data_IF_262347373516
#
_entry.id   IF_262347373516
#
_cell.length_a   1.000
_cell.length_b   1.000
_cell.length_c   1.000
_cell.angle_alpha   90.00
_cell.angle_beta   90.00
_cell.angle_gamma   90.00
#
_symmetry.space_group_name_H-M   'P 1'
#
loop_
_entity.id
_entity.type
_entity.pdbx_description
1 polymer ?
#
# COMPACT_ATOMS: atom_id res chain seq x y z
N UNK A 1 -11.64 -25.66 -4.65
CA UNK A 1 -12.55 -24.43 -5.26
C UNK A 1 -11.74 -23.39 -4.73
N UNK A 2 -11.41 -22.75 -5.66
CA UNK A 2 -10.36 -21.70 -5.18
C UNK A 2 -11.50 -20.17 -5.22
N UNK A 3 -11.88 -20.25 -4.00
CA UNK A 3 -12.62 -19.00 -3.26
C UNK A 3 -11.70 -17.78 -3.93
N UNK A 4 -12.10 -16.52 -4.28
CA UNK A 4 -11.63 -15.37 -4.95
C UNK A 4 -11.55 -14.46 -3.19
N UNK A 5 -10.05 -14.44 -3.22
CA UNK A 5 -10.13 -13.70 -1.76
C UNK A 5 -10.42 -11.98 -2.07
N UNK A 6 -10.45 -11.21 -1.01
CA UNK A 6 -11.16 -10.25 -0.83
C UNK A 6 -9.91 -8.65 -1.31
N UNK A 7 -10.70 -7.86 -2.06
CA UNK A 7 -9.70 -7.02 -2.99
C UNK A 7 -8.83 -5.90 -1.84
N UNK A 8 -7.86 -6.02 -2.44
CA UNK A 8 -7.05 -4.64 -2.20
C UNK A 8 -7.80 -3.54 -2.14
N UNK A 9 -7.37 -2.72 -1.58
CA UNK A 9 -7.74 -1.23 -1.70
C UNK A 9 -7.31 -0.80 -2.91
N UNK A 10 -7.55 -1.27 -4.05
CA UNK A 10 -7.51 -0.47 -5.48
C UNK A 10 -8.57 0.05 -6.45
N UNK A 11 -8.56 1.31 -6.02
CA UNK A 11 -9.79 1.95 -6.90
C UNK A 11 -9.98 1.61 -8.36
N UNK A 12 -11.14 0.33 -8.59
CA UNK A 12 -10.97 0.33 -9.91
C UNK A 12 -12.82 -1.13 -9.59
N UNK A 13 -13.38 -0.58 -9.72
CA UNK A 13 -14.62 -1.55 -10.30
C UNK A 13 -15.21 -1.23 -11.85
N UNK A 14 -14.93 -2.09 -12.29
CA UNK A 14 -15.45 -2.30 -13.53
C UNK A 14 -16.85 -3.05 -13.70
N UNK A 15 -17.70 -2.74 -14.70
CA UNK A 15 -19.06 -3.26 -15.07
C UNK A 15 -19.35 -2.90 -16.28
N UNK A 16 -19.14 -4.02 -17.13
CA UNK A 16 -19.56 -4.50 -18.67
C UNK A 16 -20.95 -4.01 -19.00
N UNK A 17 -21.27 -3.19 -19.56
CA UNK A 17 -22.60 -3.66 -20.57
C UNK A 17 -22.10 -3.18 -21.95
N UNK A 18 -22.59 -4.17 -22.57
CA UNK A 18 -22.63 -4.05 -24.01
C UNK A 18 -23.43 -3.19 -24.63
N UNK A 19 -23.32 -2.40 -25.84
CA UNK A 19 -24.28 -1.50 -26.31
C UNK A 19 -23.59 -0.58 -27.66
N UNK A 20 -24.39 -0.32 -28.47
CA UNK A 20 -23.63 -0.83 -30.12
C UNK A 20 -23.02 0.17 -30.49
N UNK A 21 -22.49 -0.23 -31.94
CA UNK A 21 -21.47 1.15 -32.38
C UNK A 21 -22.27 2.28 -32.86
N UNK A 22 -21.86 3.37 -32.27
CA UNK A 22 -21.96 4.71 -32.29
C UNK A 22 -21.17 5.49 -32.83
N UNK A 23 -21.45 6.56 -33.73
CA UNK A 23 -19.84 7.05 -34.67
C UNK A 23 -19.22 8.41 -34.17
N UNK A 24 -17.42 7.93 -34.34
CA UNK A 24 -16.07 8.60 -33.93
C UNK A 24 -16.64 10.14 -34.42
N UNK A 25 -17.23 10.96 -33.56
CA UNK A 25 -17.36 12.50 -33.86
C UNK A 25 -17.84 13.74 -33.61
N UNK A 26 -17.77 13.17 -32.09
CA UNK A 26 -17.68 14.32 -31.12
C UNK A 26 -16.42 14.57 -30.12
N UNK A 27 -15.95 15.34 -30.35
CA UNK A 27 -14.90 15.75 -29.67
C UNK A 27 -14.26 15.80 -28.22
N UNK A 28 -13.56 15.19 -27.90
CA UNK A 28 -13.32 15.59 -26.09
C UNK A 28 -13.31 16.99 -26.79
N UNK A 29 -14.14 17.40 -26.03
CA UNK A 29 -13.12 18.75 -25.51
C UNK A 29 -12.45 18.31 -24.13
N UNK A 30 -11.27 18.60 -24.35
CA UNK A 30 -10.27 17.96 -23.49
C UNK A 30 -10.38 19.25 -22.91
N UNK A 31 -10.29 19.18 -21.14
CA UNK A 31 -10.15 19.55 -20.07
C UNK A 31 -8.37 20.00 -20.09
N UNK A 32 -7.61 20.35 -21.37
CA UNK A 32 -6.42 20.62 -20.71
C UNK A 32 -6.96 22.07 -20.21
N UNK A 33 -6.62 21.99 -19.49
CA UNK A 33 -6.35 22.99 -18.60
C UNK A 33 -4.78 23.54 -18.65
N UNK A 34 -4.86 24.93 -19.04
CA UNK A 34 -3.47 25.80 -19.42
C UNK A 34 -2.48 26.03 -17.92
N UNK A 35 -1.08 25.56 -17.95
CA UNK A 35 -0.65 25.76 -16.49
C UNK A 35 -1.19 26.88 -15.47
N UNK A 36 -1.58 27.65 -16.25
CA UNK A 36 -2.16 29.33 -15.72
C UNK A 36 -3.50 28.59 -14.52
N UNK A 37 -4.09 27.45 -14.84
CA UNK A 37 -5.36 27.07 -14.18
C UNK A 37 -4.89 26.01 -13.26
N UNK A 38 -3.55 24.88 -13.42
CA UNK A 38 -3.15 24.38 -12.40
C UNK A 38 -2.43 25.48 -11.10
N UNK A 39 -2.02 26.16 -11.68
CA UNK A 39 -1.42 26.74 -10.91
C UNK A 39 -2.59 27.83 -9.88
N UNK A 40 -3.16 28.05 -10.41
CA UNK A 40 -4.81 28.65 -9.57
C UNK A 40 -5.69 27.54 -8.42
N UNK A 41 -5.70 26.54 -8.93
CA UNK A 41 -6.02 25.35 -8.28
C UNK A 41 -4.64 24.76 -7.19
N UNK A 42 -3.68 25.35 -7.35
CA UNK A 42 -2.94 24.29 -6.44
C UNK A 42 -2.72 25.93 -5.82
N UNK A 43 -2.78 26.50 -5.75
CA UNK A 43 -2.61 28.20 -4.76
C UNK A 43 -4.26 27.95 -4.02
N UNK A 44 -5.15 27.81 -4.34
CA UNK A 44 -6.38 27.54 -3.85
C UNK A 44 -6.65 26.20 -2.71
N UNK A 45 -5.76 25.86 -3.09
CA UNK A 45 -5.75 24.11 -2.50
C UNK A 45 -4.27 24.60 -0.97
N UNK A 46 -3.51 25.14 -1.11
CA UNK A 46 -2.60 25.66 -0.41
C UNK A 46 -2.79 26.76 0.35
N UNK A 47 -4.31 27.29 0.24
CA UNK A 47 -5.00 28.36 1.00
C UNK A 47 -5.32 27.45 2.38
N UNK A 48 -6.63 27.07 1.21
CA UNK A 48 -7.98 26.31 2.07
C UNK A 48 -7.97 25.14 2.85
N UNK A 49 -6.62 24.30 2.43
CA UNK A 49 -6.61 23.13 3.09
C UNK A 49 -5.73 23.48 4.40
N UNK A 50 -4.82 24.13 4.61
CA UNK A 50 -4.67 24.79 6.17
C UNK A 50 -5.81 24.88 7.34
N UNK A 51 -7.07 25.60 6.50
CA UNK A 51 -8.04 26.70 7.32
C UNK A 51 -8.64 25.29 7.70
N UNK A 52 -9.54 24.12 6.59
CA UNK A 52 -9.93 22.94 7.16
C UNK A 52 -8.90 22.09 7.98
N UNK A 53 -7.62 21.28 8.01
CA UNK A 53 -7.10 20.25 8.56
C UNK A 53 -5.61 21.39 9.93
N UNK A 54 -6.40 22.39 10.45
CA UNK A 54 -5.93 23.21 11.55
C UNK A 54 -5.24 22.73 12.56
N UNK A 55 -6.27 21.59 13.33
CA UNK A 55 -6.40 20.64 14.17
C UNK A 55 -5.20 20.07 13.81
N UNK A 56 -5.15 18.86 12.99
CA UNK A 56 -4.27 18.11 12.70
C UNK A 56 -2.55 18.84 12.35
N UNK A 57 -2.48 20.48 11.83
CA UNK A 57 -1.10 20.98 11.29
C UNK A 57 -0.81 21.03 13.20
N UNK A 58 -1.44 21.46 13.93
CA UNK A 58 -1.00 22.25 15.12
C UNK A 58 -0.31 20.89 16.15
N UNK A 59 -1.53 19.85 16.25
CA UNK A 59 -1.04 18.46 16.55
C UNK A 59 0.38 17.99 15.95
N UNK A 60 0.34 17.50 14.86
CA UNK A 60 1.33 17.29 14.19
C UNK A 60 2.40 18.67 14.28
N UNK A 61 2.24 19.75 14.36
CA UNK A 61 3.37 20.83 14.68
C UNK A 61 3.95 21.23 13.12
N UNK A 62 3.28 20.82 12.33
CA UNK A 62 3.52 21.43 10.79
C UNK A 62 4.00 22.63 10.40
N UNK A 63 4.76 23.13 10.07
CA UNK A 63 5.00 24.18 9.43
C UNK A 63 4.36 24.14 7.87
N UNK A 64 3.40 24.34 7.42
CA UNK A 64 2.56 24.07 6.42
C UNK A 64 3.47 25.07 4.78
N UNK A 65 3.82 26.38 5.30
CA UNK A 65 4.62 27.05 4.30
C UNK A 65 5.35 26.51 4.07
N UNK A 66 6.32 25.83 5.28
CA UNK A 66 7.78 25.48 5.01
C UNK A 66 7.55 24.20 4.24
N UNK A 67 6.82 22.81 4.70
CA UNK A 67 6.45 21.91 3.92
C UNK A 67 5.96 21.84 2.95
N UNK A 68 5.38 22.91 2.37
CA UNK A 68 4.60 23.06 0.71
C UNK A 68 5.80 23.88 -0.14
N UNK A 69 6.86 24.42 0.24
CA UNK A 69 7.84 25.22 -0.63
C UNK A 69 7.93 24.83 -1.74
N UNK A 70 8.79 23.22 -1.66
CA UNK A 70 8.70 22.64 -2.96
C UNK A 70 7.47 22.28 -4.09
N UNK A 71 6.78 21.99 -3.54
CA UNK A 71 5.18 21.62 -4.48
C UNK A 71 4.67 22.76 -4.93
N UNK A 72 4.99 23.98 -4.51
CA UNK A 72 4.53 25.61 -4.82
C UNK A 72 5.82 26.06 -6.12
N UNK A 73 6.86 25.30 -5.91
CA UNK A 73 7.82 25.84 -6.86
C UNK A 73 8.11 24.32 -8.05
N UNK A 74 7.27 23.20 -8.24
CA UNK A 74 7.45 22.25 -9.00
C UNK A 74 5.87 22.50 -10.00
N UNK A 75 5.10 23.50 -9.53
CA UNK A 75 3.56 23.58 -10.60
C UNK A 75 3.86 24.11 -11.90
N UNK A 76 5.45 25.04 -12.30
CA UNK A 76 5.60 25.08 -13.49
C UNK A 76 6.40 23.71 -14.40
N UNK A 77 6.35 22.72 -14.05
CA UNK A 77 6.56 21.73 -14.49
C UNK A 77 5.76 20.31 -15.02
N UNK A 78 4.38 20.94 -14.17
CA UNK A 78 2.73 20.12 -14.40
C UNK A 78 2.70 20.76 -16.16
N UNK A 79 3.02 20.09 -16.66
CA UNK A 79 2.33 19.53 -18.02
C UNK A 79 0.90 18.71 -18.50
N UNK A 80 0.55 18.09 -17.46
CA UNK A 80 -0.60 17.16 -17.65
C UNK A 80 -1.64 17.00 -15.96
N UNK A 81 -2.68 16.46 -16.37
CA UNK A 81 -3.39 16.21 -15.30
C UNK A 81 -2.69 15.00 -14.49
N UNK A 82 -2.08 14.31 -14.94
CA UNK A 82 -1.90 13.02 -14.49
C UNK A 82 -0.56 13.79 -13.49
N UNK A 83 0.30 14.69 -14.38
CA UNK A 83 1.50 15.12 -13.22
C UNK A 83 0.88 16.17 -12.15
N UNK A 84 -0.41 16.73 -12.49
CA UNK A 84 -1.17 17.51 -11.52
C UNK A 84 -1.14 16.96 -10.51
N UNK A 85 -2.15 16.06 -10.69
CA UNK A 85 -2.58 14.89 -9.42
C UNK A 85 -1.39 14.07 -8.78
N UNK A 86 -0.56 13.94 -9.04
CA UNK A 86 0.78 13.49 -8.91
C UNK A 86 1.34 14.93 -7.60
N UNK A 87 1.35 15.83 -7.91
CA UNK A 87 1.48 17.03 -7.08
C UNK A 87 0.88 17.32 -6.22
N UNK A 88 -0.55 17.35 -6.33
CA UNK A 88 -1.58 17.59 -4.96
C UNK A 88 -1.29 16.32 -4.24
N UNK A 89 -1.02 15.06 -4.50
CA UNK A 89 -0.99 14.10 -3.49
C UNK A 89 0.14 14.36 -3.22
N UNK A 90 1.57 14.28 -3.55
CA UNK A 90 2.50 14.79 -2.84
C UNK A 90 2.50 16.27 -1.81
N UNK A 91 1.58 17.02 -1.83
CA UNK A 91 1.07 17.68 -1.12
C UNK A 91 0.43 17.26 -0.01
N UNK A 92 -0.35 16.66 -0.45
CA UNK A 92 -1.30 16.41 0.32
C UNK A 92 -0.39 15.12 1.65
N UNK A 93 0.56 14.44 0.96
CA UNK A 93 1.46 13.43 1.81
C UNK A 93 2.56 15.18 3.08
N UNK A 94 2.18 16.15 2.88
CA UNK A 94 2.91 17.12 3.84
C UNK A 94 2.25 17.23 5.38
N UNK A 95 0.89 17.28 5.16
CA UNK A 95 -0.28 16.55 6.52
C UNK A 95 0.09 15.39 7.32
N UNK A 96 1.07 14.65 6.79
CA UNK A 96 1.96 13.30 7.27
C UNK A 96 0.58 12.81 7.72
N UNK A 97 -0.38 12.57 7.32
CA UNK A 97 -1.76 11.67 7.62
C UNK A 97 -2.36 10.29 6.43
N UNK A 98 -2.48 8.96 7.37
CA UNK A 98 -2.48 8.34 6.52
C UNK A 98 -4.25 8.09 5.54
N UNK A 99 -4.63 9.03 6.11
CA UNK A 99 -5.96 9.42 5.45
C UNK A 99 -6.17 10.49 4.55
N UNK A 100 -5.32 11.16 4.18
CA UNK A 100 -5.57 12.35 3.32
C UNK A 100 -4.99 11.60 2.17
N UNK A 101 -6.15 11.24 1.60
CA UNK A 101 -5.64 11.21 -0.27
C UNK A 101 -6.94 11.96 -0.63
N UNK A 102 -6.24 11.98 -2.71
CA UNK A 102 -7.87 12.25 -3.00
C UNK A 102 -8.91 11.27 -3.11
N UNK A 103 -9.99 11.32 -2.59
CA UNK A 103 -10.98 10.61 -3.04
C UNK A 103 -12.03 10.41 -3.90
N UNK A 104 -11.74 11.39 -5.13
CA UNK A 104 -12.97 11.70 -5.64
C UNK A 104 -12.45 12.55 -7.20
N UNK A 105 -12.62 12.32 -8.43
CA UNK A 105 -12.29 13.31 -9.13
C UNK A 105 -13.25 13.14 -10.04
N UNK A 106 -13.23 14.12 -11.25
CA UNK A 106 -13.98 14.14 -12.29
C UNK A 106 -14.00 12.63 -12.92
N UNK A 107 -14.97 12.40 -13.14
CA UNK A 107 -15.10 11.11 -14.68
C UNK A 107 -14.02 11.68 -16.08
N UNK A 108 -13.47 12.73 -16.45
CA UNK A 108 -12.60 13.10 -17.21
C UNK A 108 -11.27 12.79 -16.17
N UNK A 109 -11.32 13.32 -15.42
CA UNK A 109 -9.69 13.33 -14.78
C UNK A 109 -9.32 12.10 -14.51
N UNK A 110 -10.28 10.68 -14.17
CA UNK A 110 -9.97 9.72 -13.63
C UNK A 110 -9.58 8.77 -14.88
N UNK A 111 -10.84 9.15 -16.29
CA UNK A 111 -10.11 8.65 -17.58
C UNK A 111 -9.15 9.14 -18.00
N UNK A 112 -8.53 10.55 -17.86
CA UNK A 112 -7.43 11.15 -17.92
C UNK A 112 -5.91 10.17 -17.13
N UNK A 113 -6.15 10.47 -16.00
CA UNK A 113 -5.35 9.09 -15.09
C UNK A 113 -5.11 8.15 -15.30
N UNK A 114 -6.41 6.94 -15.51
CA UNK A 114 -6.36 6.36 -16.36
C UNK A 114 -5.42 5.85 -17.54
N UNK A 115 -6.07 6.50 -18.51
CA UNK A 115 -4.80 6.52 -19.87
C UNK A 115 -3.17 6.48 -19.30
N UNK A 116 -2.97 7.59 -18.69
CA UNK A 116 -1.66 7.83 -18.51
C UNK A 116 -1.13 6.82 -17.22
N UNK A 117 -1.32 5.81 -16.90
CA UNK A 117 -1.19 4.79 -16.04
C UNK A 117 -1.07 3.59 -17.10
N UNK A 118 -1.98 3.52 -18.05
CA UNK A 118 -1.78 2.46 -18.77
C UNK A 118 -0.90 2.53 -20.22
N UNK A 119 -0.32 3.89 -20.46
CA UNK A 119 0.78 4.59 -21.28
C UNK A 119 1.72 4.25 -20.30
N UNK A 120 1.96 4.37 -18.93
CA UNK A 120 3.65 3.82 -18.20
C UNK A 120 3.51 2.44 -18.10
N UNK A 121 2.59 1.47 -17.78
CA UNK A 121 2.55 0.28 -17.62
C UNK A 121 3.07 -0.47 -18.84
N UNK A 122 2.85 -0.25 -19.99
CA UNK A 122 2.57 -0.34 -21.56
C UNK A 122 1.92 -2.00 -21.81
N UNK A 123 1.17 -2.58 -20.82
CA UNK A 123 0.52 -3.61 -20.51
C UNK A 123 0.82 -4.81 -19.50
N UNK A 124 2.03 -3.81 -18.31
CA UNK A 124 2.62 -4.59 -17.76
C UNK A 124 1.81 -4.38 -16.30
N UNK A 125 1.76 -5.51 -14.96
CA UNK A 125 1.05 -5.46 -13.64
C UNK A 125 1.95 -4.72 -13.23
N UNK A 126 1.27 -4.04 -12.18
CA UNK A 126 1.99 -3.89 -10.98
C UNK A 126 1.97 -4.40 -9.86
N UNK A 127 3.68 -5.00 -9.54
CA UNK A 127 3.77 -6.32 -8.58
C UNK A 127 5.07 -6.44 -7.73
N UNK A 128 5.05 -6.99 -6.55
CA UNK A 128 6.06 -7.36 -5.69
C UNK A 128 6.42 -8.54 -6.43
N UNK A 129 7.85 -8.85 -5.36
CA UNK A 129 8.74 -10.13 -5.24
C UNK A 129 8.26 -11.12 -4.99
N UNK A 130 6.76 -11.10 -4.16
CA UNK A 130 6.57 -11.99 -3.48
C UNK A 130 7.87 -12.25 -1.58
N UNK A 131 7.93 -11.28 -1.25
CA UNK A 131 9.21 -11.09 -0.02
C UNK A 131 8.45 -10.07 0.42
N UNK A 132 8.00 -10.24 1.68
CA UNK A 132 8.27 -9.42 3.01
C UNK A 132 8.94 -8.97 3.55
N UNK A 133 9.77 -7.90 4.12
CA UNK A 133 10.44 -7.26 4.65
C UNK A 133 10.43 -6.41 6.03
N UNK A 134 11.15 -6.81 7.28
CA UNK A 134 10.81 -5.83 8.37
C UNK A 134 12.12 -5.33 9.06
N UNK A 135 12.27 -4.30 9.41
CA UNK A 135 13.26 -3.48 10.48
C UNK A 135 13.54 -4.30 11.79
N UNK A 136 14.47 -5.07 12.06
CA UNK A 136 14.52 -5.79 13.22
C UNK A 136 16.26 -4.59 13.81
N UNK A 137 15.89 -3.84 14.76
CA UNK A 137 17.03 -3.08 14.72
C UNK A 137 17.46 -2.59 13.57
N UNK A 138 18.86 -3.07 13.83
CA UNK A 138 19.59 -2.36 12.77
C UNK A 138 19.69 -3.46 11.62
N UNK A 139 19.08 -4.85 11.44
CA UNK A 139 18.92 -5.57 11.16
C UNK A 139 17.35 -5.07 9.83
N UNK A 140 17.81 -5.54 8.51
CA UNK A 140 16.22 -6.03 7.99
C UNK A 140 16.20 -7.65 7.75
N UNK A 141 15.17 -8.52 8.30
CA UNK A 141 14.93 -9.50 8.12
C UNK A 141 13.86 -10.07 7.17
N UNK A 142 13.39 -11.10 6.46
CA UNK A 142 12.53 -11.89 5.22
C UNK A 142 11.48 -12.39 6.83
N UNK A 143 9.98 -11.36 6.98
CA UNK A 143 9.16 -11.91 7.45
C UNK A 143 8.26 -12.71 6.83
N UNK A 144 8.31 -12.35 5.52
CA UNK A 144 7.39 -13.65 4.63
C UNK A 144 8.06 -14.07 3.05
N UNK A 145 7.90 -15.36 2.45
CA UNK A 145 8.33 -15.50 1.47
C UNK A 145 7.86 -16.69 0.51
N UNK A 146 6.86 -16.22 -0.29
CA UNK A 146 6.21 -17.17 -1.22
C UNK A 146 6.17 -17.19 -2.45
N UNK A 147 6.03 -18.16 -3.22
CA UNK A 147 6.49 -18.56 -4.87
C UNK A 147 7.67 -18.42 -5.50
N UNK A 148 8.34 -17.99 -6.15
CA UNK A 148 8.59 -17.64 -6.73
C UNK A 148 9.93 -17.17 -5.60
N UNK A 149 9.76 -16.45 -4.82
CA UNK A 149 11.08 -15.90 -4.03
C UNK A 149 11.63 -17.06 -3.21
N UNK A 150 10.12 -17.86 -2.72
CA UNK A 150 10.19 -19.30 -1.69
C UNK A 150 11.17 -20.53 -2.06
N UNK A 151 10.65 -20.56 -3.59
CA UNK A 151 11.39 -21.40 -4.84
C UNK A 151 12.74 -21.11 -4.71
N UNK A 152 13.25 -19.45 -4.57
CA UNK A 152 14.90 -19.42 -4.91
C UNK A 152 15.58 -19.49 -3.65
N UNK A 153 14.80 -20.06 -3.10
CA UNK A 153 15.65 -20.22 -1.26
C UNK A 153 15.52 -19.25 -0.28
N UNK A 154 14.45 -18.10 -0.76
CA UNK A 154 14.27 -17.04 0.49
C UNK A 154 13.26 -17.56 1.15
N UNK A 155 14.14 -17.50 2.48
CA UNK A 155 12.72 -18.20 3.84
C UNK A 155 12.87 -17.09 4.85
N UNK A 156 11.35 -17.18 5.38
CA UNK A 156 11.49 -16.10 6.94
C UNK A 156 12.99 -16.57 7.82
N UNK A 157 13.20 -15.38 8.37
CA UNK A 157 13.88 -15.40 9.27
C UNK A 157 15.56 -15.09 8.89
N UNK A 158 15.34 -15.38 7.33
CA UNK A 158 16.74 -14.80 7.03
C UNK A 158 16.91 -13.10 7.24
N UNK A 159 18.49 -12.51 7.03
CA UNK A 159 18.85 -11.69 7.18
C UNK A 159 18.89 -10.77 5.68
N UNK A 160 18.35 -9.79 5.32
CA UNK A 160 18.72 -9.00 4.66
C UNK A 160 19.45 -8.09 4.14
N UNK A 161 20.89 -8.43 3.72
CA UNK A 161 22.10 -7.47 4.38
C UNK A 161 21.78 -6.25 3.08
N UNK A 162 21.64 -6.51 2.06
CA UNK A 162 21.63 -5.67 1.16
C UNK A 162 20.27 -5.80 -0.20
N UNK A 163 19.90 -4.40 -1.03
CA UNK A 163 18.81 -5.22 -1.91
C UNK A 163 19.47 -3.89 -2.80
N UNK A 164 19.64 -4.67 -4.35
CA UNK A 164 19.90 -3.81 -5.20
C UNK A 164 21.81 -3.26 -5.43
N UNK A 165 22.41 -4.11 -4.55
CA UNK A 165 23.44 -3.81 -4.05
C UNK A 165 23.66 -2.54 -2.72
N UNK A 166 22.84 -1.87 -1.91
CA UNK A 166 22.95 -1.31 -1.55
C UNK A 166 22.32 -1.97 -0.05
N UNK A 167 22.88 -2.05 1.27
CA UNK A 167 22.70 -1.75 2.58
C UNK A 167 21.36 -1.88 2.52
N UNK A 168 20.73 -2.90 3.20
CA UNK A 168 19.07 -3.46 3.07
C UNK A 168 17.87 -2.48 3.50
N UNK A 169 18.37 -1.89 5.51
CA UNK A 169 18.47 -0.86 5.90
C UNK A 169 18.41 0.79 5.24
N UNK A 170 19.41 0.91 4.57
CA UNK A 170 19.41 1.97 4.08
C UNK A 170 18.36 2.29 2.64
N UNK A 171 18.61 1.45 1.89
CA UNK A 171 17.33 1.07 0.67
C UNK A 171 16.07 0.94 1.10
N UNK A 172 15.40 0.56 2.26
CA UNK A 172 14.31 1.08 2.98
C UNK A 172 14.13 2.34 3.08
N UNK A 173 15.07 2.66 3.89
CA UNK A 173 14.74 4.26 4.49
C UNK A 173 14.67 5.12 3.71
N UNK A 174 15.76 4.97 2.81
CA UNK A 174 15.85 5.77 1.35
C UNK A 174 13.92 5.05 0.75
N UNK A 175 13.46 4.06 0.56
CA UNK A 175 12.05 3.92 -0.22
C UNK A 175 11.34 4.23 0.83
N UNK A 176 11.07 4.55 1.95
CA UNK A 176 10.27 5.15 2.75
C UNK A 176 10.07 6.29 2.90
N UNK A 177 11.34 6.95 2.57
CA UNK A 177 11.22 8.27 2.64
C UNK A 177 10.63 8.51 0.79
N UNK A 178 11.04 8.40 -0.24
CA UNK A 178 10.30 8.37 -1.64
C UNK A 178 8.93 8.24 -1.30
N UNK A 179 8.50 7.19 -0.47
CA UNK A 179 7.27 6.85 -0.72
C UNK A 179 6.21 7.89 0.59
N UNK A 180 7.11 8.28 1.59
CA UNK A 180 6.36 9.74 2.25
C UNK A 180 6.21 11.24 1.63
N UNK A 181 7.28 11.08 0.50
CA UNK A 181 6.88 11.87 -0.40
C UNK A 181 5.92 11.46 -1.52
N UNK A 182 5.35 11.36 -2.07
CA UNK A 182 4.43 10.64 -2.87
C UNK A 182 3.00 10.34 -2.46
N UNK A 183 3.12 9.66 -1.43
CA UNK A 183 2.06 8.89 -0.77
C UNK A 183 1.98 9.69 1.09
N UNK A 184 0.57 10.11 1.46
CA UNK A 184 0.23 10.09 2.87
C UNK A 184 0.58 9.37 3.58
N UNK A 185 1.50 9.32 5.05
CA UNK A 185 1.46 8.44 6.17
C UNK A 185 1.64 9.15 7.32
N UNK A 186 0.87 8.68 7.95
CA UNK A 186 0.86 9.10 10.04
C UNK A 186 2.22 9.19 10.46
N UNK A 187 2.74 8.12 10.16
CA UNK A 187 4.57 8.15 11.10
C UNK A 187 5.40 7.37 10.37
N UNK A 188 6.42 7.76 10.43
CA UNK A 188 7.91 7.10 9.90
C UNK A 188 7.56 5.75 9.77
N UNK A 189 7.02 4.98 11.16
CA UNK A 189 7.18 3.64 11.25
C UNK A 189 6.36 3.11 10.10
N UNK A 190 4.77 3.68 9.78
CA UNK A 190 4.04 2.96 8.95
C UNK A 190 4.88 3.42 7.43
N UNK A 191 5.04 4.40 6.69
CA UNK A 191 5.70 4.38 6.08
C UNK A 191 7.11 3.05 5.68
N UNK A 192 7.73 3.14 6.97
CA UNK A 192 9.00 1.90 6.93
C UNK A 192 8.02 0.64 6.69
N UNK A 193 7.10 0.17 7.34
CA UNK A 193 6.85 -0.74 6.86
C UNK A 193 6.45 -0.92 6.01
N UNK A 194 5.25 0.24 5.29
CA UNK A 194 4.83 -0.08 3.54
C UNK A 194 6.36 0.03 2.46
N UNK A 195 7.59 0.13 3.09
CA UNK A 195 8.50 -0.18 1.94
C UNK A 195 9.18 -1.09 1.80
N UNK A 196 9.09 -1.89 3.39
CA UNK A 196 9.07 -3.15 3.60
C UNK A 196 8.08 -4.42 2.75
N UNK A 197 6.85 -3.89 2.34
CA UNK A 197 6.12 -4.66 1.22
C UNK A 197 6.22 -4.14 -0.27
N UNK A 198 5.07 -3.15 0.39
CA UNK A 198 4.60 -2.37 -1.29
C UNK A 198 5.76 -1.66 -1.98
N UNK A 199 6.71 -1.12 -1.09
CA UNK A 199 7.81 -0.22 -1.84
C UNK A 199 9.28 -1.23 -2.38
N UNK A 200 8.90 -2.72 -2.58
CA UNK A 200 9.46 -3.35 -2.99
C UNK A 200 9.15 -3.60 -4.55
N UNK A 201 7.42 -3.59 -4.68
CA UNK A 201 6.45 -3.58 -5.69
C UNK A 201 7.59 -2.35 -7.44
N UNK A 202 7.16 -3.01 -8.30
CA UNK A 202 7.79 -2.02 -10.16
C UNK A 202 6.79 -3.07 -10.65
N UNK A 203 6.92 -3.12 -12.24
CA UNK A 203 6.37 -3.49 -13.17
C UNK A 203 6.23 -4.82 -13.30
N UNK A 204 5.61 -5.29 -13.92
CA UNK A 204 6.00 -6.91 -14.18
C UNK A 204 7.34 -7.55 -15.11
N UNK A 205 8.11 -8.31 -14.93
CA UNK A 205 8.92 -8.75 -15.92
C UNK A 205 10.57 -7.91 -15.43
N UNK A 206 10.35 -6.75 -13.77
CA UNK A 206 11.42 -6.25 -13.54
C UNK A 206 12.40 -7.54 -12.83
N UNK A 207 13.66 -7.24 -12.59
CA UNK A 207 14.23 -7.95 -11.54
C UNK A 207 14.46 -7.07 -10.08
N UNK A 208 14.93 -7.96 -9.21
CA UNK A 208 15.14 -7.43 -7.92
C UNK A 208 16.09 -8.33 -7.15
N UNK A 209 17.21 -7.83 -6.74
CA UNK A 209 18.45 -8.73 -5.96
C UNK A 209 18.74 -8.73 -4.67
N UNK A 210 18.84 -9.55 -3.94
CA UNK A 210 18.85 -10.06 -2.03
C UNK A 210 20.02 -10.20 -2.37
N UNK A 211 20.78 -9.56 -1.17
CA UNK A 211 22.13 -10.50 0.10
C UNK A 211 21.28 -10.79 1.16
N UNK A 212 21.62 -12.08 0.97
CA UNK A 212 20.72 -12.73 2.62
C UNK A 212 21.87 -13.55 3.21
N UNK A 213 21.74 -13.58 4.61
CA UNK A 213 22.33 -14.82 5.52
C UNK A 213 20.95 -15.72 5.78
N UNK A 214 21.71 -16.70 6.17
CA UNK A 214 21.20 -18.25 6.65
C UNK A 214 21.85 -18.30 8.20
N UNK A 215 21.78 -17.92 9.24
CA UNK A 215 22.94 -18.08 9.81
C UNK A 215 24.38 -17.05 9.56
N UNK A 216 25.41 -18.26 9.25
CA UNK A 216 26.37 -17.44 8.58
C UNK A 216 26.67 -17.17 6.96
N UNK A 217 25.87 -18.13 6.19
CA UNK A 217 26.18 -18.43 4.94
C UNK A 217 25.15 -17.31 4.33
N UNK A 218 26.19 -16.72 3.18
CA UNK A 218 25.74 -15.93 2.44
C UNK A 218 25.21 -16.17 1.05
N UNK A 219 23.78 -15.74 0.73
CA UNK A 219 23.60 -16.25 -0.49
C UNK A 219 22.83 -15.10 -1.27
N UNK A 220 22.88 -14.80 -2.66
CA UNK A 220 22.47 -13.93 -3.86
C UNK A 220 20.75 -14.73 -4.04
N UNK A 221 19.62 -13.87 -4.36
CA UNK A 221 18.22 -14.18 -5.01
C UNK A 221 18.32 -12.83 -5.95
N UNK A 222 17.81 -13.18 -7.50
CA UNK A 222 17.41 -12.67 -8.05
C UNK A 222 15.77 -12.76 -8.46
N UNK A 223 15.16 -12.40 -7.88
CA UNK A 223 13.53 -12.41 -7.97
C UNK A 223 12.99 -11.71 -9.55
N UNK A 224 12.00 -11.99 -10.07
CA UNK A 224 11.44 -11.50 -10.91
C UNK A 224 10.57 -11.27 -11.33
N UNK A 225 9.78 -9.91 -10.71
CA UNK A 225 8.67 -9.09 -10.39
C UNK A 225 7.63 -10.38 -11.36
N UNK A 226 6.80 -11.33 -11.13
CA UNK A 226 6.13 -12.35 -12.02
C UNK A 226 4.60 -12.35 -11.37
N UNK A 227 4.76 -12.23 -10.08
CA UNK A 227 3.47 -12.36 -9.09
C UNK A 227 2.15 -11.72 -9.27
N UNK A 228 1.19 -12.11 -8.71
CA UNK A 228 -0.17 -11.72 -8.36
C UNK A 228 0.16 -10.25 -7.50
N UNK A 229 -0.89 -9.67 -6.68
CA UNK A 229 -0.77 -8.64 -6.03
C UNK A 229 0.36 -8.75 -4.69
N UNK A 230 1.31 -7.74 -4.38
CA UNK A 230 1.80 -7.35 -3.17
C UNK A 230 0.87 -7.09 -2.17
N UNK A 231 0.31 -8.08 -1.52
CA UNK A 231 -0.35 -8.85 -0.65
C UNK A 231 0.23 -8.03 0.51
N UNK A 232 -0.74 -7.06 1.69
CA UNK A 232 -0.21 -6.67 3.19
C UNK A 232 -0.06 -8.46 3.28
N UNK A 233 0.78 -8.64 4.33
CA UNK A 233 1.14 -9.89 4.82
C UNK A 233 -0.32 -10.20 5.60
N UNK A 234 -0.34 -12.04 4.90
CA UNK A 234 -1.80 -12.70 5.41
C UNK A 234 -2.12 -12.71 6.98
N UNK A 235 -0.77 -11.96 7.70
CA UNK A 235 -0.89 -12.72 9.24
C UNK A 235 -1.88 -13.76 9.17
N UNK A 236 -2.04 -14.51 10.50
CA UNK A 236 -0.94 -14.50 11.30
C UNK A 236 0.58 -15.30 10.80
N UNK A 237 1.86 -14.86 11.86
CA UNK A 237 3.29 -15.08 11.71
C UNK A 237 3.06 -17.02 12.11
N UNK A 238 2.67 -17.04 12.83
CA UNK A 238 2.19 -18.63 13.38
C UNK A 238 1.12 -18.86 13.61
N UNK A 239 -0.01 -18.82 12.48
CA UNK A 239 -1.32 -19.48 12.26
C UNK A 239 -1.59 -20.95 13.57
N UNK A 240 -2.40 -21.05 14.15
CA UNK A 240 -2.89 -22.34 14.83
C UNK A 240 -3.05 -23.36 13.56
N UNK A 241 -2.78 -24.40 13.83
CA UNK A 241 -3.32 -25.45 12.75
C UNK A 241 -4.40 -26.01 12.22
N UNK A 242 -5.75 -25.47 13.41
CA UNK A 242 -7.00 -25.65 12.67
C UNK A 242 -8.09 -24.49 12.36
N UNK A 243 -7.23 -22.97 12.32
CA UNK A 243 -7.79 -22.28 11.59
C UNK A 243 -9.36 -22.37 11.12
N UNK A 244 -10.46 -21.78 11.41
CA UNK A 244 -11.51 -21.34 10.35
C UNK A 244 -11.60 -20.35 10.34
N UNK A 245 -12.64 -20.29 9.72
CA UNK A 245 -13.09 -18.57 8.99
C UNK A 245 -14.28 -18.00 9.29
N UNK A 246 -15.13 -16.94 9.47
CA UNK A 246 -16.24 -16.44 9.25
C UNK A 246 -15.70 -15.17 8.46
N UNK A 247 -16.58 -14.97 7.55
CA UNK A 247 -15.92 -13.87 6.55
C UNK A 247 -14.13 -13.83 6.02
N UNK A 248 -13.45 -12.57 6.64
CA UNK A 248 -12.57 -12.43 6.48
C UNK A 248 -11.35 -12.40 8.28
N UNK A 249 -12.48 -12.52 8.91
CA UNK A 249 -11.56 -12.92 10.58
C UNK A 249 -11.71 -14.77 10.70
N UNK A 250 -10.09 -15.01 11.26
CA UNK A 250 -10.04 -16.05 11.27
C UNK A 250 -9.97 -16.30 12.84
N UNK A 251 -10.20 -17.59 13.32
CA UNK A 251 -10.51 -17.97 14.54
C UNK A 251 -9.74 -19.81 14.94
N UNK A 252 -9.19 -19.26 16.42
CA UNK A 252 -9.39 -21.12 16.52
C UNK A 252 -8.67 -21.61 18.18
N UNK A 253 -8.17 -22.44 18.22
CA UNK A 253 -7.18 -22.74 19.41
C UNK A 253 -5.46 -22.68 19.60
N UNK A 254 -4.91 -22.07 20.33
CA UNK A 254 -3.33 -22.31 19.99
C UNK A 254 -3.34 -23.50 20.36
N UNK A 255 -2.14 -23.97 20.58
CA UNK A 255 -1.53 -25.49 21.01
C UNK A 255 -1.18 -25.67 22.22
N UNK A 256 -1.18 -24.78 23.19
CA UNK A 256 -1.59 -24.64 24.83
C UNK A 256 -2.86 -24.32 25.08
N UNK A 257 -4.08 -24.67 23.88
CA UNK A 257 -5.69 -24.25 24.72
C UNK A 257 -5.98 -22.77 24.66
N UNK A 258 -5.26 -21.92 24.13
CA UNK A 258 -5.89 -20.40 24.41
C UNK A 258 -6.57 -20.01 23.24
N UNK A 259 -7.72 -19.37 23.46
CA UNK A 259 -8.72 -18.71 22.04
C UNK A 259 -7.36 -17.90 21.51
N UNK A 260 -8.03 -17.97 19.94
CA UNK A 260 -7.12 -17.28 19.09
C UNK A 260 -8.31 -17.21 17.77
N UNK A 261 -7.89 -15.34 17.88
CA UNK A 261 -8.68 -14.74 16.92
C UNK A 261 -7.84 -13.50 15.99
N UNK A 262 -7.94 -13.59 14.87
CA UNK A 262 -7.20 -12.82 13.69
C UNK A 262 -8.16 -12.06 13.12
N UNK A 263 -8.33 -10.21 13.29
CA UNK A 263 -8.85 -9.38 12.21
C UNK A 263 -8.67 -9.13 11.27
N UNK A 264 -8.74 -9.07 10.32
CA UNK A 264 -7.90 -8.11 8.81
C UNK A 264 -8.41 -7.26 8.43
N UNK A 265 -9.87 -6.90 8.81
CA UNK A 265 -10.48 -5.82 8.24
C UNK A 265 -11.78 -5.45 10.12
N UNK A 266 -12.43 -4.29 9.41
CA UNK A 266 -13.48 -4.46 10.18
C UNK A 266 -14.50 -3.88 9.68
N UNK A 267 -15.43 -4.80 8.80
CA UNK A 267 -16.39 -4.94 8.62
C UNK A 267 -18.00 -4.55 9.20
N UNK A 268 -18.97 -3.88 8.51
CA UNK A 268 -20.09 -3.48 9.36
C UNK A 268 -20.59 -4.40 10.51
N UNK A 269 -20.62 -6.05 10.09
CA UNK A 269 -21.16 -7.29 10.46
C UNK A 269 -20.24 -7.77 11.19
N UNK A 270 -18.95 -7.03 11.55
CA UNK A 270 -17.44 -7.39 12.64
C UNK A 270 -18.36 -8.26 13.74
N UNK A 271 -19.06 -7.13 14.61
CA UNK A 271 -19.70 -8.17 15.76
C UNK A 271 -20.14 -9.19 15.55
N UNK A 272 -21.32 -9.70 14.73
CA UNK A 272 -21.64 -11.01 14.45
C UNK A 272 -20.39 -12.30 14.27
N UNK A 273 -19.42 -11.28 13.25
CA UNK A 273 -18.35 -12.64 13.05
C UNK A 273 -17.50 -12.97 14.58
N UNK A 274 -17.63 -11.92 15.44
CA UNK A 274 -16.75 -12.27 16.91
C UNK A 274 -17.22 -13.15 17.41
N UNK A 275 -19.09 -13.09 17.65
CA UNK A 275 -19.88 -13.58 18.61
C UNK A 275 -19.34 -14.97 17.82
N UNK A 276 -19.68 -14.99 16.67
CA UNK A 276 -19.80 -16.48 16.45
C UNK A 276 -18.34 -17.35 16.26
N UNK A 277 -17.12 -16.48 16.38
CA UNK A 277 -15.69 -16.80 16.50
C UNK A 277 -15.54 -17.60 18.22
N UNK A 278 -16.18 -16.54 19.39
CA UNK A 278 -15.95 -16.88 20.55
C UNK A 278 -16.96 -17.90 20.46
N UNK A 279 -18.58 -18.03 19.81
CA UNK A 279 -19.02 -19.42 19.94
C UNK A 279 -18.70 -20.21 20.36
N UNK A 280 -17.82 -20.34 19.12
CA UNK A 280 -17.10 -21.80 18.45
C UNK A 280 -15.75 -22.27 18.72
N UNK A 281 -14.91 -21.21 19.52
CA UNK A 281 -13.81 -20.78 20.72
C UNK A 281 -14.45 -21.95 21.60
N UNK A 282 -15.42 -21.35 22.19
CA UNK A 282 -16.07 -21.88 23.60
C UNK A 282 -14.74 -21.64 25.04
N UNK A 283 -15.12 -22.17 26.07
CA UNK A 283 -14.24 -21.65 27.65
C UNK A 283 -12.64 -22.37 26.89
N UNK A 284 -11.98 -20.96 27.27
CA UNK A 284 -10.71 -21.19 27.30
C UNK A 284 -9.78 -20.32 28.12
N UNK A 285 -8.76 -20.42 28.63
CA UNK A 285 -7.98 -20.02 29.70
C UNK A 285 -7.52 -18.46 29.43
N UNK A 286 -7.73 -17.94 28.25
CA UNK A 286 -7.47 -16.68 27.85
C UNK A 286 -7.28 -16.43 26.68
N UNK A 287 -7.56 -15.30 25.73
CA UNK A 287 -7.70 -15.10 24.17
C UNK A 287 -6.83 -14.19 23.97
N UNK A 288 -5.81 -14.84 22.56
CA UNK A 288 -5.05 -13.76 21.66
C UNK A 288 -6.06 -13.12 20.88
N UNK A 289 -6.16 -11.97 20.51
CA UNK A 289 -6.56 -10.94 19.95
C UNK A 289 -5.45 -10.33 18.60
N UNK A 290 -5.43 -11.07 17.48
CA UNK A 290 -4.54 -10.40 16.48
C UNK A 290 -4.91 -9.81 15.60
N UNK A 291 -4.73 -8.31 15.46
CA UNK A 291 -4.75 -7.33 14.48
C UNK A 291 -3.64 -6.98 13.50
N UNK A 292 -2.85 -7.86 14.00
CA UNK A 292 -2.10 -7.49 13.09
C UNK A 292 -2.03 -7.69 11.47
N UNK A 293 -1.59 -7.26 10.12
CA UNK A 293 -2.20 -6.64 8.92
C UNK A 293 -3.66 -6.35 8.91
N UNK A 294 -4.27 -5.74 10.18
CA UNK A 294 -5.68 -5.24 10.25
C UNK A 294 -5.73 -4.58 9.20
N UNK A 295 -6.56 -3.80 7.94
CA UNK A 295 -6.26 -3.02 7.22
C UNK A 295 -7.52 -1.73 7.71
N UNK A 296 -7.79 -2.13 8.92
CA UNK A 296 -9.29 -1.13 9.25
C UNK A 296 -10.54 -1.75 8.71
N UNK A 297 -11.72 -0.59 8.55
CA UNK A 297 -12.76 -0.62 7.61
C UNK A 297 -13.99 0.39 8.87
N UNK A 298 -15.13 -0.19 8.64
CA UNK A 298 -16.23 1.23 8.76
C UNK A 298 -16.88 2.02 7.53
#
# INVERSE_FOLDING_TARGET
MIRRGPTAIGCAALLLGVLPAGSPGAANRAWAKDEASYAKDLEFLLEELPKKARALLTDKKIDWAKATKDVKGEIKKVKDDAAYVRLVMRMLARLRDGHAAITKVSPDLEASLKAAREAEAKGRRWTGPRVHLAPAGAKVLVVEAFGEAAEQGVKVGMEVVSVEGQPARAWLEKRAAEMRDEDSYSTDHAALHAAGHWGLATWEGTPISFELLEGRDRKKATITRNGGPNFAPAGPVHPPKDLKSVGRTSYGKTAAGFGYVHLRDVPDDLPRQIDEALAAIGDVPGLVLDMRANGGGG
#
